data_IF_368755287460
#
_entry.id   IF_368755287460
#
_cell.length_a   1.000
_cell.length_b   1.000
_cell.length_c   1.000
_cell.angle_alpha   90.00
_cell.angle_beta   90.00
_cell.angle_gamma   90.00
#
_symmetry.space_group_name_H-M   'P 1'
#
loop_
_entity.id
_entity.type
_entity.pdbx_description
1 polymer ?
#
# COMPACT_ATOMS: atom_id res chain seq x y z
N UNK A 1 6.71 12.06 4.14
CA UNK A 1 5.33 10.96 3.66
C UNK A 1 6.14 10.55 1.82
N UNK A 2 5.72 9.73 1.62
CA UNK A 2 6.47 8.74 0.37
C UNK A 2 5.24 7.54 0.16
N UNK A 3 4.90 7.16 -1.26
CA UNK A 3 4.84 6.13 -2.31
C UNK A 3 5.96 5.00 -2.02
N UNK A 4 5.85 4.20 -1.07
CA UNK A 4 7.15 3.13 -1.60
C UNK A 4 6.57 1.98 -2.26
N UNK A 5 7.51 1.43 -2.79
CA UNK A 5 7.65 0.23 -3.75
C UNK A 5 8.43 -0.83 -3.55
N UNK A 6 8.54 -2.15 -3.72
CA UNK A 6 9.44 -3.02 -3.64
C UNK A 6 9.45 -4.12 -5.10
N UNK A 7 10.60 -4.31 -5.39
CA UNK A 7 10.35 -5.24 -7.07
C UNK A 7 10.28 -6.17 -6.55
N UNK A 8 9.25 -7.30 -7.40
CA UNK A 8 8.40 -8.25 -7.71
C UNK A 8 7.88 -8.71 -5.68
N UNK A 9 7.16 -7.95 -5.26
CA UNK A 9 6.83 -8.16 -3.97
C UNK A 9 5.01 -8.90 -3.90
N UNK A 10 5.31 -10.30 -3.80
CA UNK A 10 4.07 -10.52 -4.07
C UNK A 10 3.99 -11.90 -2.58
N UNK A 11 2.67 -11.85 -2.15
CA UNK A 11 2.47 -12.77 -0.60
C UNK A 11 1.12 -13.08 -0.58
N UNK A 12 0.64 -14.45 0.08
CA UNK A 12 -0.99 -14.57 -0.07
C UNK A 12 -1.57 -13.90 1.36
N UNK A 13 -2.66 -13.89 1.16
CA UNK A 13 -3.65 -13.84 2.34
C UNK A 13 -3.67 -15.11 2.95
N UNK A 14 -3.46 -15.25 4.44
CA UNK A 14 -3.63 -16.26 4.99
C UNK A 14 -4.94 -17.07 5.68
N UNK A 15 -6.30 -16.22 5.82
CA UNK A 15 -7.11 -16.33 6.11
C UNK A 15 -8.15 -15.20 5.08
N UNK A 16 -10.34 -16.01 5.00
CA UNK A 16 -11.00 -14.62 4.81
C UNK A 16 -11.07 -13.74 5.36
N UNK A 17 -11.17 -12.73 4.68
CA UNK A 17 -11.28 -10.98 5.07
C UNK A 17 -12.78 -10.56 4.23
N UNK A 18 -13.17 -9.82 5.73
CA UNK A 18 -14.74 -9.21 4.90
C UNK A 18 -14.59 -8.10 4.45
N UNK A 19 -15.58 -7.28 3.73
CA UNK A 19 -15.00 -6.13 3.73
C UNK A 19 -14.94 -5.22 4.91
N UNK A 20 -14.05 -3.87 4.57
CA UNK A 20 -14.38 -3.10 5.86
C UNK A 20 -13.16 -3.50 6.86
N UNK A 21 -12.11 -4.01 6.61
CA UNK A 21 -11.27 -4.84 7.73
C UNK A 21 -10.14 -3.53 7.26
N UNK A 22 -9.45 -3.48 8.20
CA UNK A 22 -8.16 -2.50 7.98
C UNK A 22 -6.77 -3.60 8.46
N UNK A 23 -6.85 -4.51 8.88
CA UNK A 23 -5.76 -5.53 8.84
C UNK A 23 -5.45 -6.83 7.98
N UNK A 24 -4.88 -6.88 7.06
CA UNK A 24 -4.71 -8.03 6.01
C UNK A 24 -3.79 -8.83 6.29
N UNK A 25 -4.25 -10.14 6.90
CA UNK A 25 -3.27 -11.54 7.83
C UNK A 25 -2.05 -11.52 6.45
N UNK A 26 -1.37 -12.18 6.65
CA UNK A 26 -0.31 -12.52 5.17
C UNK A 26 0.71 -13.16 5.79
N UNK A 27 1.10 -14.06 4.62
CA UNK A 27 2.06 -15.14 4.75
C UNK A 27 3.54 -14.64 5.02
N UNK A 28 3.57 -13.64 4.58
CA UNK A 28 5.24 -12.54 4.84
C UNK A 28 5.19 -11.55 4.84
N UNK A 29 5.34 -10.57 5.49
CA UNK A 29 5.83 -9.16 5.23
C UNK A 29 7.39 -8.96 4.47
N UNK A 30 8.07 -9.47 4.04
CA UNK A 30 9.89 -9.58 3.85
C UNK A 30 9.89 -9.06 2.46
N UNK A 31 9.17 -8.99 1.54
CA UNK A 31 9.16 -8.19 0.36
C UNK A 31 8.95 -7.29 0.39
N UNK A 32 8.02 -6.38 1.52
CA UNK A 32 7.29 -5.04 1.68
C UNK A 32 8.62 -4.37 1.70
N UNK A 33 8.58 -2.84 1.20
CA UNK A 33 9.51 -2.27 1.83
C UNK A 33 8.82 -1.61 3.09
N UNK A 34 9.63 -1.07 4.10
CA UNK A 34 9.93 -0.71 5.47
C UNK A 34 9.29 0.33 5.11
N UNK A 35 8.12 0.90 6.08
CA UNK A 35 7.00 1.60 6.22
C UNK A 35 7.58 2.64 7.58
N UNK A 36 8.27 3.70 7.37
CA UNK A 36 7.84 4.81 8.65
C UNK A 36 6.70 5.70 9.01
N UNK A 37 6.75 6.86 9.61
CA UNK A 37 5.66 7.44 10.03
C UNK A 37 4.90 8.45 8.39
N UNK A 38 3.58 8.06 8.14
CA UNK A 38 3.70 8.71 6.97
C UNK A 38 3.75 8.05 5.64
N UNK A 39 4.88 7.15 5.51
CA UNK A 39 4.86 6.45 4.20
C UNK A 39 3.89 5.34 4.01
N UNK A 40 3.15 5.22 2.68
CA UNK A 40 2.41 4.00 2.54
C UNK A 40 2.66 3.42 1.35
N UNK A 41 2.34 2.05 1.14
CA UNK A 41 2.53 1.22 -0.19
C UNK A 41 0.87 0.42 -0.60
N UNK A 42 1.36 1.02 -2.22
CA UNK A 42 -0.37 0.60 -2.53
C UNK A 42 -0.32 -1.31 -2.59
N UNK A 43 -1.40 -2.01 -2.09
CA UNK A 43 -1.37 -3.38 -2.50
C UNK A 43 -2.52 -3.75 -3.71
N UNK A 44 -2.56 -4.99 -4.60
CA UNK A 44 -3.42 -5.30 -5.01
C UNK A 44 -3.36 -6.69 -4.65
N UNK A 45 -4.69 -6.75 -4.25
CA UNK A 45 -5.75 -8.04 -3.94
C UNK A 45 -6.59 -8.32 -4.76
N UNK A 46 -6.86 -9.01 -6.10
CA UNK A 46 -7.87 -9.44 -7.56
C UNK A 46 -7.46 -7.89 -8.08
N UNK A 47 -8.70 -7.58 -8.13
CA UNK A 47 -8.79 -5.85 -8.89
C UNK A 47 -8.85 -4.59 -7.88
N UNK A 48 -8.65 -4.95 -6.56
CA UNK A 48 -9.02 -3.77 -5.52
C UNK A 48 -7.45 -3.56 -5.48
N UNK A 49 -7.21 -2.45 -5.33
CA UNK A 49 -6.05 -1.53 -4.69
C UNK A 49 -6.30 -1.04 -3.06
N UNK A 50 -5.46 -0.76 -2.38
CA UNK A 50 -5.55 -0.90 -0.74
C UNK A 50 -4.41 -0.17 -0.46
N UNK A 51 -4.82 0.88 0.16
CA UNK A 51 -3.42 1.39 0.65
C UNK A 51 -3.42 1.08 2.24
N UNK A 52 -1.58 0.59 2.47
CA UNK A 52 -1.09 -0.03 3.43
C UNK A 52 -0.36 1.10 4.06
N UNK A 53 -0.37 1.48 5.55
CA UNK A 53 -0.01 2.22 6.18
C UNK A 53 1.67 1.91 7.23
N UNK A 54 1.04 0.46 7.16
CA UNK A 54 2.19 -0.08 8.28
C UNK A 54 2.07 -1.74 7.82
N UNK A 55 3.29 -2.34 8.27
CA UNK A 55 3.69 -3.84 7.62
C UNK A 55 4.31 -4.08 9.07
N UNK A 56 3.66 -4.95 9.73
CA UNK A 56 4.00 -6.03 10.66
C UNK A 56 4.21 -7.21 10.63
N UNK A 57 5.44 -7.92 11.24
CA UNK A 57 5.57 -9.62 10.84
C UNK A 57 5.16 -9.88 9.62
N UNK A 58 3.39 -10.58 9.77
CA UNK A 58 2.56 -11.23 8.97
C UNK A 58 1.05 -10.77 9.37
N UNK A 59 0.94 -9.73 8.93
CA UNK A 59 0.21 -8.01 9.26
C UNK A 59 0.49 -6.77 8.39
N UNK A 60 -0.52 -6.67 7.49
CA UNK A 60 -0.35 -5.03 6.57
C UNK A 60 -2.15 -4.64 7.45
N UNK A 61 -1.38 -2.94 8.03
CA UNK A 61 -2.07 -2.30 8.32
C UNK A 61 -2.45 -1.46 7.35
N UNK A 62 -3.94 -1.44 6.45
CA UNK A 62 -4.36 -0.79 5.53
C UNK A 62 -5.49 0.24 6.04
N UNK A 63 -6.00 0.97 5.20
CA UNK A 63 -7.43 1.55 4.96
C UNK A 63 -8.03 0.81 4.44
N UNK A 64 -9.17 0.79 5.13
CA UNK A 64 -10.11 0.04 4.97
C UNK A 64 -10.52 -0.48 3.70
N UNK A 65 -10.92 -2.05 3.51
CA UNK A 65 -11.26 -3.17 2.23
C UNK A 65 -12.48 -2.39 2.31
N UNK A 66 -12.46 -2.51 0.38
CA UNK A 66 -13.89 -2.20 -0.38
C UNK A 66 -14.58 -3.55 -0.33
N UNK A 67 -14.00 -4.86 -0.94
CA UNK A 67 -14.57 -6.31 -0.68
C UNK A 67 -14.20 -7.20 0.16
N UNK A 68 -14.58 -8.35 0.01
CA UNK A 68 -14.03 -9.19 0.98
C UNK A 68 -13.11 -9.82 -0.07
N UNK A 69 -12.54 -10.65 0.27
CA UNK A 69 -10.94 -11.55 -0.45
C UNK A 69 -10.81 -13.00 0.88
N UNK A 70 -10.30 -13.52 -0.43
CA UNK A 70 -10.36 -15.73 0.23
C UNK A 70 -8.70 -15.88 0.64
N UNK A 71 -8.74 -16.30 1.34
CA UNK A 71 -7.19 -17.21 1.90
C UNK A 71 -6.88 -17.43 1.01
N UNK A 72 -5.66 -17.32 0.36
CA UNK A 72 -4.45 -17.85 -0.64
C UNK A 72 -4.70 -17.10 -1.62
N UNK A 73 -5.85 -15.89 -1.60
CA UNK A 73 -5.67 -14.46 -2.89
C UNK A 73 -4.17 -13.68 -2.66
N UNK A 74 -3.52 -13.79 -3.54
CA UNK A 74 -2.31 -13.03 -3.90
C UNK A 74 -2.48 -11.18 -3.66
N UNK A 75 -1.63 -11.06 -2.83
CA UNK A 75 -1.55 -9.63 -1.98
C UNK A 75 -0.21 -9.23 -3.08
N UNK A 76 -0.40 -8.47 -3.74
CA UNK A 76 0.93 -7.96 -4.99
C UNK A 76 1.45 -6.49 -4.43
N UNK A 77 2.22 -6.00 -4.76
CA UNK A 77 2.90 -4.45 -5.21
C UNK A 77 2.43 -4.83 -6.46
N UNK A 78 1.59 -3.67 -7.37
CA UNK A 78 1.34 -3.95 -8.51
C UNK A 78 1.64 -2.09 -9.36
N UNK A 79 2.00 -1.66 -10.32
CA UNK A 79 1.46 -0.38 -10.65
C UNK A 79 0.14 -0.36 -11.19
N UNK A 80 -0.44 0.07 -9.92
CA UNK A 80 -1.80 0.84 -10.30
C UNK A 80 -2.01 2.38 -10.85
N UNK A 81 -2.44 2.81 -10.87
CA UNK A 81 -3.11 3.88 -11.60
C UNK A 81 -3.18 4.97 -10.68
N UNK A 82 -3.95 5.01 -9.02
CA UNK A 82 -3.72 5.46 -8.04
C UNK A 82 -1.73 5.63 -7.28
N UNK A 83 -1.36 4.43 -7.66
CA UNK A 83 -0.35 4.52 -7.30
C UNK A 83 0.84 5.81 -7.93
N UNK A 84 0.44 5.59 -9.40
CA UNK A 84 1.08 6.78 -10.03
C UNK A 84 0.46 8.31 -9.91
N UNK A 85 -0.94 8.37 -9.55
CA UNK A 85 -1.35 9.78 -9.63
C UNK A 85 -0.83 9.97 -8.49
N UNK A 86 -0.73 9.68 -7.31
CA UNK A 86 -0.20 10.12 -6.05
C UNK A 86 1.26 10.29 -6.28
N UNK A 87 1.98 9.74 -6.07
CA UNK A 87 3.39 9.94 -7.15
C UNK A 87 3.83 11.04 -7.74
N UNK A 88 3.13 11.45 -9.35
CA UNK A 88 2.89 12.60 -9.34
C UNK A 88 2.72 13.61 -8.59
N UNK A 89 1.34 13.78 -7.93
CA UNK A 89 0.80 14.57 -7.37
C UNK A 89 1.26 15.10 -6.00
N UNK A 90 2.63 14.08 -5.31
CA UNK A 90 2.97 13.90 -4.22
C UNK A 90 4.92 15.22 -5.03
N UNK A 91 4.92 14.85 -5.96
CA UNK A 91 6.50 15.51 -6.73
C UNK A 91 5.47 16.83 -7.30
N UNK A 92 4.22 17.24 -7.08
CA UNK A 92 4.22 18.26 -7.60
C UNK A 92 4.07 19.28 -6.63
N UNK A 93 3.36 18.82 -5.10
CA UNK A 93 3.77 19.35 -4.06
C UNK A 93 4.82 19.81 -3.42
N UNK A 94 5.97 19.27 -3.65
CA UNK A 94 7.54 19.36 -3.60
C UNK A 94 7.75 20.36 -3.97
N UNK A 95 7.67 20.46 -4.91
CA UNK A 95 7.95 21.59 -6.01
C UNK A 95 7.28 22.96 -5.67
N UNK A 96 6.33 22.79 -5.67
CA UNK A 96 5.58 24.08 -5.24
C UNK A 96 6.06 24.69 -3.95
N UNK A 97 6.15 23.79 -3.04
CA UNK A 97 6.60 24.16 -1.33
C UNK A 97 8.06 24.88 -1.66
N UNK A 98 8.85 24.34 -2.70
CA UNK A 98 10.20 25.32 -2.90
C UNK A 98 10.30 26.40 -3.60
N UNK A 99 9.28 26.50 -4.43
CA UNK A 99 8.83 28.01 -5.55
C UNK A 99 8.29 29.17 -3.73
N UNK A 100 7.51 28.27 -2.98
CA UNK A 100 6.98 29.46 -1.94
C UNK A 100 7.76 29.98 -0.89
N UNK A 101 8.58 28.75 -0.46
CA UNK A 101 10.07 29.36 0.18
C UNK A 101 11.14 29.91 0.08
N UNK A 102 11.09 30.53 -1.52
CA UNK A 102 12.09 30.79 -2.06
C UNK A 102 11.86 32.68 -2.67
N UNK A 103 10.02 33.16 -2.50
CA UNK A 103 9.97 34.46 -2.80
C UNK A 103 10.12 34.89 -0.78
#
# INVERSE_FOLDING_TARGET
MAVKFSNSCATTLTANIAAGVTALPIASNSLFPTLTSDDWVYVTINSEVIKVTSSASTSLTCEETSDAHSSGDAVEIRVSSEMLTDIAENTVIANNAAVAMSI
#
